data_IF_530501191997
#
_entry.id   IF_530501191997
#
_cell.length_a   1.000
_cell.length_b   1.000
_cell.length_c   1.000
_cell.angle_alpha   90.00
_cell.angle_beta   90.00
_cell.angle_gamma   90.00
#
_symmetry.space_group_name_H-M   'P 1'
#
loop_
_entity.id
_entity.type
_entity.pdbx_description
1 polymer ?
#
# COMPACT_ATOMS: atom_id res chain seq x y z
N UNK A 1 7.97 -2.26 11.84
CA UNK A 1 7.50 -1.15 11.69
C UNK A 1 6.88 -0.53 10.73
N UNK A 2 5.74 0.03 10.55
CA UNK A 2 5.12 0.40 10.06
C UNK A 2 5.65 2.48 10.19
N UNK A 3 5.66 2.72 9.03
CA UNK A 3 6.15 4.45 8.72
C UNK A 3 5.45 5.03 7.52
N UNK A 4 5.04 6.20 7.95
CA UNK A 4 4.34 7.36 6.41
C UNK A 4 5.67 7.50 5.91
N UNK A 5 5.39 7.77 4.72
CA UNK A 5 6.76 8.46 4.14
C UNK A 5 6.53 10.05 2.85
N UNK A 6 7.36 10.18 3.63
CA UNK A 6 7.16 11.44 2.34
C UNK A 6 8.46 11.93 1.99
N UNK A 7 8.83 12.25 0.76
CA UNK A 7 10.22 12.78 0.79
C UNK A 7 10.97 13.53 1.03
N UNK A 8 10.33 14.46 1.49
CA UNK A 8 11.15 15.68 2.66
C UNK A 8 11.73 14.85 3.78
N UNK A 9 11.02 13.88 4.13
CA UNK A 9 11.33 13.47 5.68
C UNK A 9 12.59 12.12 5.14
N UNK A 10 12.97 11.41 4.10
CA UNK A 10 13.83 10.39 3.66
C UNK A 10 14.72 10.22 4.56
N UNK A 11 15.53 11.46 4.48
CA UNK A 11 17.01 11.48 5.91
C UNK A 11 16.31 10.75 7.17
N UNK A 12 15.71 11.96 7.57
CA UNK A 12 14.84 11.75 8.76
C UNK A 12 14.52 10.18 9.16
N UNK A 13 13.58 9.53 8.21
CA UNK A 13 13.41 8.10 8.12
C UNK A 13 14.62 7.23 8.15
N UNK A 14 15.01 7.28 7.08
CA UNK A 14 16.92 6.54 6.86
C UNK A 14 17.83 6.82 8.67
N UNK A 15 17.55 7.37 8.77
CA UNK A 15 18.34 8.02 10.27
C UNK A 15 17.71 7.21 11.69
N UNK A 16 16.50 7.22 11.59
CA UNK A 16 15.79 6.50 12.57
C UNK A 16 15.39 5.16 11.82
N UNK A 17 15.54 4.56 11.32
CA UNK A 17 15.88 3.32 10.64
C UNK A 17 16.97 2.22 10.85
N UNK A 18 18.06 3.22 10.53
CA UNK A 18 19.64 2.79 10.71
C UNK A 18 19.66 2.64 12.29
N UNK A 19 18.94 3.18 13.18
CA UNK A 19 19.15 3.45 14.61
C UNK A 19 18.62 2.52 15.54
N UNK A 20 17.43 2.30 14.94
CA UNK A 20 15.81 1.70 15.96
C UNK A 20 16.41 0.12 15.98
N UNK A 21 17.12 -0.65 14.73
CA UNK A 21 17.15 -1.88 15.10
C UNK A 21 15.83 -2.75 14.48
N UNK A 22 15.17 -2.30 13.48
CA UNK A 22 13.81 -3.00 13.38
C UNK A 22 14.38 -4.57 12.74
N UNK A 23 13.97 -5.72 12.77
CA UNK A 23 14.09 -6.21 11.71
C UNK A 23 13.46 -6.67 9.94
N UNK A 24 12.67 -5.53 10.11
CA UNK A 24 11.95 -5.06 8.64
C UNK A 24 11.09 -3.82 8.62
N UNK A 25 10.66 -2.59 7.71
CA UNK A 25 10.46 -1.72 8.15
C UNK A 25 9.12 -1.84 6.49
N UNK A 26 8.26 -1.43 6.87
CA UNK A 26 6.55 -1.04 5.79
C UNK A 26 6.65 0.19 5.80
N UNK A 27 6.88 0.76 4.87
CA UNK A 27 6.45 2.05 4.10
C UNK A 27 5.09 1.99 3.70
N UNK A 28 4.12 3.23 3.80
CA UNK A 28 3.27 3.67 4.15
C UNK A 28 2.88 5.23 3.46
N UNK A 29 1.77 5.36 2.27
CA UNK A 29 1.53 6.58 1.86
C UNK A 29 0.15 7.19 2.76
N UNK A 30 0.15 8.07 3.66
CA UNK A 30 -0.99 8.37 4.15
C UNK A 30 -1.48 10.08 3.70
N UNK A 31 -0.49 10.70 3.64
CA UNK A 31 -0.51 11.86 3.25
C UNK A 31 0.08 12.48 2.07
N UNK A 32 -0.74 13.19 1.30
CA UNK A 32 -0.13 14.00 0.20
C UNK A 32 0.01 15.19 -0.21
N UNK A 33 0.56 16.03 0.21
CA UNK A 33 0.56 17.80 0.08
C UNK A 33 -0.12 18.14 1.77
N UNK A 34 -0.04 17.27 2.31
CA UNK A 34 -0.75 17.51 4.01
C UNK A 34 -2.41 17.12 4.06
N UNK A 35 -2.82 16.81 2.51
CA UNK A 35 -3.85 16.36 2.83
C UNK A 35 -4.30 14.76 3.18
N UNK A 36 -5.11 13.84 4.04
CA UNK A 36 -4.93 12.55 4.00
C UNK A 36 -5.57 11.64 3.18
N UNK A 37 -4.81 10.85 2.46
CA UNK A 37 -5.68 10.11 1.47
C UNK A 37 -6.87 9.38 2.28
N UNK A 38 -7.07 8.84 3.09
CA UNK A 38 -7.85 8.28 3.51
C UNK A 38 -9.55 8.78 4.08
N UNK A 39 -10.70 7.94 4.11
CA UNK A 39 -11.73 8.60 4.17
C UNK A 39 -12.11 10.23 5.19
N UNK A 40 -11.32 10.32 5.74
CA UNK A 40 -11.43 11.40 7.10
C UNK A 40 -10.99 12.97 6.28
N UNK A 41 -10.74 12.72 5.13
CA UNK A 41 -10.35 14.40 4.15
C UNK A 41 -11.43 14.96 3.50
N UNK A 42 -12.05 15.01 3.30
CA UNK A 42 -13.49 15.96 2.57
C UNK A 42 -12.42 16.28 1.48
N UNK A 43 -13.14 15.77 -0.41
CA UNK A 43 -12.99 16.12 -1.60
C UNK A 43 -14.60 16.72 -1.82
N UNK A 44 -15.15 16.58 -0.87
CA UNK A 44 -16.57 17.42 -1.59
C UNK A 44 -16.63 18.55 -2.23
N UNK A 45 -15.75 19.42 -2.18
CA UNK A 45 -15.70 20.85 -2.77
C UNK A 45 -14.99 20.77 -4.19
N UNK A 46 -14.13 19.45 -4.45
CA UNK A 46 -12.73 19.41 -5.42
C UNK A 46 -13.46 19.50 -6.29
N UNK A 47 -13.10 19.72 -7.82
CA UNK A 47 -13.92 19.37 -9.14
C UNK A 47 -13.05 17.93 -9.20
N UNK A 48 -13.21 17.58 -10.26
CA UNK A 48 -12.72 16.28 -11.12
C UNK A 48 -10.90 15.90 -11.51
N UNK A 49 -10.80 17.42 -12.07
CA UNK A 49 -9.39 17.58 -12.26
C UNK A 49 -8.45 17.71 -11.01
N UNK A 50 -8.66 18.12 -10.02
CA UNK A 50 -8.44 18.49 -8.45
C UNK A 50 -7.90 16.97 -7.96
N UNK A 51 -9.48 16.21 -8.29
CA UNK A 51 -9.50 14.94 -8.04
C UNK A 51 -8.19 14.09 -8.35
N UNK A 52 -8.44 14.06 -9.59
CA UNK A 52 -7.39 13.50 -10.35
C UNK A 52 -6.07 13.55 -10.45
N UNK A 53 -5.68 15.03 -10.32
CA UNK A 53 -4.37 15.28 -9.47
C UNK A 53 -4.06 14.91 -8.25
N UNK A 54 -4.68 15.06 -7.32
CA UNK A 54 -4.88 14.22 -6.15
C UNK A 54 -4.05 12.82 -5.72
N UNK A 55 -4.93 12.18 -7.09
CA UNK A 55 -4.57 10.40 -7.00
C UNK A 55 -3.07 10.19 -8.37
N UNK A 56 -2.78 11.31 -9.04
CA UNK A 56 -0.98 11.12 -9.71
C UNK A 56 -0.42 11.91 -8.42
N UNK A 57 -0.61 12.01 -7.54
CA UNK A 57 0.45 12.61 -6.73
C UNK A 57 0.33 11.76 -5.70
N UNK A 58 -0.33 11.23 -5.81
CA UNK A 58 -0.78 9.82 -4.74
C UNK A 58 0.39 8.86 -5.39
N UNK A 59 0.18 8.25 -6.10
CA UNK A 59 1.17 7.44 -7.10
C UNK A 59 2.35 7.72 -7.02
N UNK A 60 2.84 9.27 -7.51
CA UNK A 60 3.61 10.00 -7.60
C UNK A 60 4.75 9.56 -6.46
N UNK A 61 4.13 9.73 -5.26
CA UNK A 61 4.71 9.32 -3.76
C UNK A 61 4.85 7.98 -3.07
N UNK A 62 4.01 7.05 -3.95
CA UNK A 62 4.07 5.87 -4.06
C UNK A 62 5.33 5.12 -4.42
N UNK A 63 5.62 5.79 -6.15
CA UNK A 63 6.14 5.38 -6.64
C UNK A 63 7.71 5.59 -5.74
N UNK A 64 8.16 6.99 -5.47
CA UNK A 64 9.10 7.62 -4.50
C UNK A 64 9.39 6.64 -3.58
N UNK A 65 8.26 6.31 -2.52
CA UNK A 65 8.78 5.45 -1.42
C UNK A 65 9.34 4.12 -2.07
N UNK A 66 8.63 3.50 -2.88
CA UNK A 66 9.39 2.27 -3.60
C UNK A 66 11.13 2.47 -4.29
N UNK A 67 11.21 3.64 -4.98
CA UNK A 67 13.21 4.00 -5.52
C UNK A 67 13.42 4.52 -4.19
N UNK A 68 12.97 4.82 -3.22
CA UNK A 68 13.75 5.32 -1.71
C UNK A 68 15.17 4.31 -1.51
N UNK A 69 14.32 2.85 -1.50
CA UNK A 69 15.12 1.60 -1.06
C UNK A 69 14.98 1.98 0.19
N UNK A 70 14.58 2.44 1.21
CA UNK A 70 14.12 2.80 2.72
C UNK A 70 13.48 1.90 3.50
N UNK A 71 12.30 1.07 2.45
CA UNK A 71 11.42 0.26 3.25
C UNK A 71 11.50 -1.02 2.50
N UNK A 72 11.27 -2.49 2.87
CA UNK A 72 11.29 -3.72 2.56
C UNK A 72 9.41 -3.94 2.03
N UNK A 73 9.30 -3.43 2.29
CA UNK A 73 7.69 -3.92 2.19
C UNK A 73 6.97 -2.42 1.96
N UNK A 74 6.06 -2.09 1.11
CA UNK A 74 4.94 -1.12 0.47
C UNK A 74 3.81 -1.45 1.12
N UNK A 75 3.30 -1.11 2.34
CA UNK A 75 2.05 -1.38 2.35
C UNK A 75 1.29 -0.59 1.86
N UNK A 76 -0.37 -1.40 2.08
CA UNK A 76 -1.90 -0.93 1.22
C UNK A 76 -1.77 -0.39 0.14
N UNK A 77 -1.02 0.12 -0.80
CA UNK A 77 -0.78 0.75 -2.16
C UNK A 77 -1.89 1.36 -2.76
N UNK A 78 -2.94 1.04 -2.44
CA UNK A 78 -3.86 1.58 -3.38
C UNK A 78 -5.16 2.15 -2.47
N UNK A 79 -4.86 2.28 -0.90
CA UNK A 79 -5.10 3.24 -0.18
C UNK A 79 -6.38 4.46 -0.85
N UNK A 80 -6.51 4.80 -1.44
CA UNK A 80 -7.04 6.30 -1.73
C UNK A 80 -8.34 5.25 -2.59
N UNK A 81 -8.30 3.85 -3.02
CA UNK A 81 -9.41 3.17 -3.37
C UNK A 81 -10.47 3.23 -2.18
N UNK A 82 -10.56 3.42 -1.02
CA UNK A 82 -11.09 3.65 0.47
C UNK A 82 -11.96 4.86 0.26
N UNK A 83 -11.36 6.02 -0.34
CA UNK A 83 -12.32 7.32 -0.38
C UNK A 83 -13.16 7.64 -1.98
N UNK A 84 -14.22 7.22 -1.09
CA UNK A 84 -15.62 7.42 -2.42
C UNK A 84 -15.30 8.45 -3.20
N UNK A 85 -14.60 9.56 -2.95
CA UNK A 85 -14.25 10.76 -3.69
C UNK A 85 -13.39 10.24 -4.77
N UNK A 86 -12.61 9.42 -4.72
CA UNK A 86 -10.87 9.36 -5.44
C UNK A 86 -11.38 8.30 -6.07
N UNK A 87 -12.34 6.80 -5.31
CA UNK A 87 -12.55 5.54 -5.91
C UNK A 87 -12.53 5.88 -7.42
N UNK A 88 -11.73 4.70 -7.72
CA UNK A 88 -12.06 4.56 -9.56
C UNK A 88 -11.10 5.39 -10.62
N UNK A 89 -10.23 6.11 -9.79
CA UNK A 89 -9.45 7.06 -10.28
C UNK A 89 -7.66 6.67 -10.88
N UNK A 90 -7.79 5.49 -10.12
CA UNK A 90 -6.41 4.50 -10.22
C UNK A 90 -6.36 4.29 -11.83
N UNK A 91 -5.16 4.59 -12.44
CA UNK A 91 -5.21 4.13 -14.19
C UNK A 91 -4.44 3.02 -13.98
N UNK A 92 -4.53 2.69 -15.29
CA UNK A 92 -3.52 0.99 -15.66
C UNK A 92 -1.96 1.87 -15.61
N UNK A 93 -1.94 3.41 -16.20
CA UNK A 93 -0.55 4.05 -16.22
C UNK A 93 0.05 3.85 -14.83
N UNK A 94 -0.92 4.65 -13.36
CA UNK A 94 -0.46 4.34 -12.36
C UNK A 94 0.12 2.89 -11.62
N UNK A 95 -1.00 1.57 -11.65
CA UNK A 95 -0.27 0.04 -11.32
C UNK A 95 0.67 -0.03 -11.97
N UNK A 96 1.01 0.56 -13.51
CA UNK A 96 2.47 0.00 -14.21
C UNK A 96 3.48 0.79 -13.49
N UNK A 97 3.33 1.91 -13.69
CA UNK A 97 4.28 2.87 -13.08
C UNK A 97 5.19 2.17 -11.28
N UNK A 98 4.50 1.65 -10.69
CA UNK A 98 3.85 1.33 -9.13
C UNK A 98 4.78 -0.04 -9.12
N UNK A 99 4.83 -0.89 -10.28
CA UNK A 99 5.12 -2.31 -10.55
C UNK A 99 6.20 -2.41 -10.60
N UNK A 100 6.65 -1.75 -11.67
CA UNK A 100 7.59 -1.08 -12.27
C UNK A 100 8.91 -1.02 -11.78
N UNK A 101 8.72 0.17 -10.54
CA UNK A 101 9.34 0.65 -9.00
C UNK A 101 9.38 -0.34 -8.17
N UNK A 102 8.72 -1.44 -7.84
CA UNK A 102 8.71 -2.53 -6.97
C UNK A 102 9.67 -3.79 -7.83
N UNK A 103 9.82 -3.59 -9.25
CA UNK A 103 10.30 -4.73 -9.85
C UNK A 103 11.83 -3.97 -9.52
N UNK A 104 12.57 -3.20 -10.39
CA UNK A 104 13.45 -2.44 -10.33
C UNK A 104 13.92 -2.15 -8.97
N UNK A 105 13.70 -2.00 -7.69
CA UNK A 105 13.89 -1.45 -6.50
C UNK A 105 14.07 -3.14 -5.70
N UNK A 106 13.16 -3.85 -6.04
CA UNK A 106 12.89 -5.15 -4.77
C UNK A 106 12.02 -4.81 -3.76
N UNK A 107 11.56 -3.62 -3.66
CA UNK A 107 10.48 -3.52 -2.51
C UNK A 107 9.30 -4.21 -2.50
N UNK A 108 8.42 -5.12 -1.85
CA UNK A 108 7.57 -6.09 -1.76
C UNK A 108 6.40 -5.66 -1.59
N UNK A 109 5.50 -5.76 -2.17
CA UNK A 109 4.23 -4.82 -1.91
C UNK A 109 2.95 -5.66 -0.99
N UNK A 110 2.60 -5.34 0.13
CA UNK A 110 1.74 -5.86 0.82
C UNK A 110 0.40 -6.37 0.28
N UNK A 111 -0.30 -7.66 0.52
CA UNK A 111 -1.74 -8.23 0.40
C UNK A 111 -2.08 -7.83 1.91
N UNK A 112 -2.92 -6.67 2.09
CA UNK A 112 -3.36 -6.54 3.19
C UNK A 112 -4.67 -6.20 3.28
N UNK A 113 -5.35 -6.62 5.15
CA UNK A 113 -6.74 -6.95 4.68
C UNK A 113 -7.26 -5.78 5.45
N UNK A 114 -6.46 -4.87 6.10
CA UNK A 114 -7.22 -3.63 6.50
C UNK A 114 -8.56 -2.58 6.05
N UNK A 115 -8.45 -3.01 4.67
CA UNK A 115 -9.86 -2.84 4.32
C UNK A 115 -11.19 -3.69 4.35
N UNK A 116 -10.81 -4.77 5.23
CA UNK A 116 -11.66 -5.57 5.44
C UNK A 116 -12.26 -5.78 6.50
N UNK A 117 -13.63 -5.68 6.71
CA UNK A 117 -14.53 -5.60 8.25
C UNK A 117 -14.89 -3.88 8.10
N UNK A 118 -15.26 -3.93 9.67
CA UNK A 118 -16.28 -2.57 9.92
C UNK A 118 -15.82 -1.41 9.75
N UNK A 119 -14.94 -1.12 8.64
CA UNK A 119 -14.17 0.04 8.25
C UNK A 119 -14.94 0.77 6.70
N UNK A 120 -15.45 0.27 6.49
CA UNK A 120 -16.52 1.18 5.19
C UNK A 120 -17.02 0.09 3.85
N UNK A 121 -17.66 0.51 3.53
CA UNK A 121 -18.45 0.14 2.30
C UNK A 121 -18.06 -1.10 1.64
N UNK A 122 -16.53 -1.24 1.66
CA UNK A 122 -16.03 -1.99 0.42
C UNK A 122 -15.11 -3.40 1.69
N UNK A 123 -15.13 -4.37 1.25
CA UNK A 123 -14.57 -5.82 1.14
C UNK A 123 -13.73 -6.10 0.98
N UNK A 124 -13.28 -5.64 0.02
CA UNK A 124 -11.74 -5.91 -0.88
C UNK A 124 -10.38 -5.89 0.38
N UNK A 125 -9.67 -6.73 -0.40
CA UNK A 125 -8.09 -6.68 0.02
C UNK A 125 -7.81 -5.64 -0.56
N UNK A 126 -6.53 -5.07 -0.17
CA UNK A 126 -5.29 -4.06 -0.55
C UNK A 126 -4.16 -5.13 -1.56
N UNK A 127 -3.72 -4.81 -2.60
CA UNK A 127 -4.36 -3.37 -3.55
C UNK A 127 -5.52 -4.56 -3.88
N UNK A 128 -6.14 -3.91 -5.05
CA UNK A 128 -7.15 -4.52 -5.45
C UNK A 128 -6.81 -5.28 -6.43
N UNK A 129 -7.75 -6.26 -7.23
CA UNK A 129 -6.98 -7.13 -8.25
C UNK A 129 -6.06 -7.00 -9.54
N UNK A 130 -6.94 -5.60 -10.03
CA UNK A 130 -6.10 -4.94 -11.50
C UNK A 130 -4.44 -4.73 -10.94
N UNK A 131 -4.44 -4.38 -9.56
CA UNK A 131 -2.98 -4.38 -9.44
C UNK A 131 -2.20 -4.97 -8.90
N UNK A 132 -3.14 -6.30 -8.37
CA UNK A 132 -2.66 -7.87 -8.26
C UNK A 132 -2.15 -8.83 -9.67
N UNK A 133 -2.69 -8.28 -10.32
CA UNK A 133 -2.56 -8.53 -11.66
C UNK A 133 -1.16 -7.84 -12.39
N UNK A 134 -1.58 -6.49 -12.48
CA UNK A 134 -0.03 -6.37 -13.02
C UNK A 134 1.33 -6.24 -12.23
N UNK A 135 1.20 -6.19 -10.72
CA UNK A 135 2.19 -7.15 -10.11
C UNK A 135 3.00 -8.08 -10.56
N UNK A 136 1.99 -9.50 -10.70
CA UNK A 136 2.45 -10.32 -11.44
C UNK A 136 2.71 -10.51 -12.92
N UNK A 137 2.82 -9.46 -13.76
CA UNK A 137 2.75 -9.44 -14.86
C UNK A 137 4.57 -8.95 -15.04
N UNK A 138 4.51 -8.04 -14.16
CA UNK A 138 5.91 -7.62 -13.69
C UNK A 138 6.90 -8.20 -12.78
N UNK A 139 6.29 -9.92 -12.08
CA UNK A 139 7.11 -10.02 -11.45
C UNK A 139 7.20 -10.19 -10.04
N UNK A 140 7.18 -9.24 -10.14
CA UNK A 140 6.97 -8.68 -8.18
C UNK A 140 6.12 -9.67 -7.80
N UNK A 141 6.79 -10.35 -6.44
CA UNK A 141 6.00 -11.14 -5.27
C UNK A 141 5.19 -10.38 -4.14
N UNK A 142 4.86 -11.12 -3.63
CA UNK A 142 3.64 -9.90 -2.05
C UNK A 142 4.32 -10.83 -0.88
N UNK A 143 4.10 -9.90 0.78
CA UNK A 143 4.09 -10.41 1.49
C UNK A 143 2.69 -10.59 1.54
N UNK A 144 2.00 -11.12 3.08
CA UNK A 144 0.63 -10.75 3.50
C UNK A 144 0.61 -9.86 5.07
N UNK A 145 -0.47 -8.97 5.09
CA UNK A 145 -0.58 -8.49 6.70
C UNK A 145 -2.13 -8.36 6.78
N UNK A 146 -2.27 -8.88 7.81
CA UNK A 146 -3.75 -8.31 8.68
C UNK A 146 -3.86 -6.72 8.81
N UNK A 147 -3.17 -5.96 9.04
CA UNK A 147 -3.08 -4.61 9.87
C UNK A 147 -4.17 -4.48 10.69
N UNK A 148 -3.85 -5.36 11.50
CA UNK A 148 -5.34 -5.48 12.47
C UNK A 148 -4.61 -4.50 13.50
N UNK A 149 -5.40 -3.44 14.50
CA UNK A 149 -5.44 -2.91 15.21
C UNK A 149 -6.03 -3.02 16.34
N UNK A 150 -6.76 -4.12 16.60
CA UNK A 150 -7.26 -4.92 17.68
C UNK A 150 -7.32 -6.27 17.33
N UNK A 151 -7.29 -6.83 18.45
CA UNK A 151 -7.13 -8.58 18.11
C UNK A 151 -8.38 -9.16 18.05
N UNK A 152 -9.49 -8.83 17.91
CA UNK A 152 -10.83 -8.97 17.99
C UNK A 152 -10.52 -9.07 16.00
N UNK A 153 -10.06 -8.36 15.30
CA UNK A 153 -9.74 -7.83 13.95
C UNK A 153 -8.94 -9.33 12.87
N UNK A 154 -7.75 -9.83 14.33
CA UNK A 154 -7.04 -10.52 13.49
C UNK A 154 -7.31 -12.12 13.11
N UNK A 155 -8.59 -12.53 13.36
CA UNK A 155 -8.65 -13.60 12.77
C UNK A 155 -9.97 -13.69 11.36
N UNK A 156 -10.76 -12.63 11.55
CA UNK A 156 -11.41 -12.56 10.65
C UNK A 156 -10.64 -12.05 9.35
N UNK A 157 -9.71 -11.26 9.42
CA UNK A 157 -8.73 -10.78 8.68
C UNK A 157 -7.62 -12.12 7.77
N UNK A 158 -7.39 -12.37 8.64
CA UNK A 158 -6.81 -13.79 8.42
C UNK A 158 -7.51 -14.84 7.54
N UNK A 159 -9.19 -14.96 7.97
CA UNK A 159 -9.32 -16.26 6.98
C UNK A 159 -9.98 -15.68 5.57
N UNK A 160 -9.92 -14.71 5.51
CA UNK A 160 -10.06 -13.02 4.25
C UNK A 160 -8.91 -13.79 3.40
N UNK A 161 -7.75 -13.31 4.26
CA UNK A 161 -6.48 -13.23 3.33
C UNK A 161 -5.94 -15.14 2.96
N UNK A 162 -6.26 -15.97 3.41
CA UNK A 162 -6.11 -17.66 3.42
C UNK A 162 -7.25 -17.80 2.05
N UNK A 163 -8.35 -16.99 2.22
CA UNK A 163 -9.46 -17.51 0.93
C UNK A 163 -9.08 -16.89 -0.71
N UNK A 164 -8.61 -15.32 -0.34
CA UNK A 164 -8.01 -15.10 -1.32
C UNK A 164 -6.78 -15.43 -1.63
N UNK A 165 -5.33 -16.17 -0.87
CA UNK A 165 -4.50 -16.53 -1.59
C UNK A 165 -5.21 -18.00 -2.02
N UNK A 166 -5.78 -19.00 -1.56
CA UNK A 166 -6.60 -20.02 -2.25
C UNK A 166 -6.63 -20.12 -3.61
N UNK A 167 -7.71 -18.79 -3.81
CA UNK A 167 -8.98 -18.59 -4.88
C UNK A 167 -7.77 -18.37 -6.23
N UNK A 168 -6.62 -17.40 -5.79
CA UNK A 168 -5.76 -16.38 -6.80
C UNK A 168 -3.87 -17.16 -7.19
N UNK A 169 -4.01 -18.70 -6.40
CA UNK A 169 -3.03 -19.35 -6.08
C UNK A 169 -1.54 -18.60 -6.20
N UNK A 170 -1.83 -17.16 -5.35
CA UNK A 170 -0.95 -16.72 -5.18
C UNK A 170 0.13 -17.04 -3.54
N UNK A 171 1.74 -17.63 -3.92
CA UNK A 171 2.28 -17.92 -3.09
C UNK A 171 2.91 -16.72 -2.19
N UNK A 172 2.12 -16.28 -1.19
CA UNK A 172 3.11 -14.99 -0.53
C UNK A 172 4.46 -15.44 0.29
N UNK A 173 5.77 -14.14 0.68
CA UNK A 173 7.03 -14.27 0.93
C UNK A 173 6.72 -14.83 2.22
N UNK A 174 7.37 -15.42 2.63
CA UNK A 174 7.07 -15.97 4.30
C UNK A 174 8.20 -14.12 5.06
N UNK A 175 8.12 -13.89 5.64
CA UNK A 175 8.43 -12.60 6.33
C UNK A 175 9.72 -12.58 6.38
N UNK A 176 10.45 -14.28 6.91
CA UNK A 176 12.11 -14.57 6.70
C UNK A 176 12.56 -14.30 5.55
N UNK A 177 12.19 -14.02 4.62
CA UNK A 177 12.82 -13.80 3.16
C UNK A 177 12.83 -12.66 2.41
N UNK A 178 11.93 -11.13 3.53
CA UNK A 178 12.21 -10.08 3.79
C UNK A 178 13.12 -10.21 4.61
N UNK A 179 13.44 -10.27 5.94
CA UNK A 179 14.48 -9.90 6.53
C UNK A 179 15.55 -10.36 6.49
N UNK A 180 16.81 -9.45 5.36
CA UNK A 180 18.19 -9.78 4.87
C UNK A 180 19.11 -10.15 6.14
#
# INVERSE_FOLDING_TARGET
VEMDYAPAAATAIESFLETAGFDYAIGSVHYVDGRHAFPFESFADDGDAARDAFVDAYYDAVVSLAESELFDVLGHVDLIEDHPALRGRTTDAHRRRVAAACAETGTIPEINAGRTGDRGEFDDLHPAPPFVETFRDHGVRFVVGTDAHDPGDFTGRLDRLDRFLETTGIEPLPLSAVVG
#
